data_IF_029697659074
#
_entry.id   IF_029697659074
#
_cell.length_a   1.000
_cell.length_b   1.000
_cell.length_c   1.000
_cell.angle_alpha   90.00
_cell.angle_beta   90.00
_cell.angle_gamma   90.00
#
_symmetry.space_group_name_H-M   'P 1'
#
loop_
_entity.id
_entity.type
_entity.pdbx_description
1 polymer ?
#
# COMPACT_ATOMS: atom_id res chain seq x y z
N UNK A 1 0.38 17.88 15.09
CA UNK A 1 1.18 16.65 15.18
C UNK A 1 0.39 15.80 13.25
N UNK A 2 1.67 15.56 13.07
CA UNK A 2 1.47 15.18 11.29
C UNK A 2 0.78 13.56 11.50
N UNK A 3 -0.95 13.45 11.48
CA UNK A 3 -0.94 12.11 11.32
C UNK A 3 -0.42 11.28 10.36
N UNK A 4 0.05 10.15 10.56
CA UNK A 4 0.63 9.30 9.46
C UNK A 4 -0.85 8.55 8.90
N UNK A 5 -0.65 9.04 7.70
CA UNK A 5 -1.81 7.94 7.15
C UNK A 5 -1.18 6.78 6.06
N UNK A 6 -1.98 6.07 5.42
CA UNK A 6 -1.63 4.74 4.61
C UNK A 6 -2.62 4.57 3.40
N UNK A 7 -2.43 4.41 1.97
CA UNK A 7 -3.35 4.11 1.35
C UNK A 7 -2.79 3.15 0.92
N UNK A 8 -3.64 1.58 0.56
CA UNK A 8 -3.57 0.71 0.48
C UNK A 8 -4.35 0.48 -0.93
N UNK A 9 -3.82 0.03 -2.29
CA UNK A 9 -4.29 -0.57 -3.02
C UNK A 9 -3.93 -1.95 -3.43
N UNK A 10 -5.22 -2.78 -3.74
CA UNK A 10 -5.24 -4.04 -4.24
C UNK A 10 -5.27 -4.64 -5.16
N UNK A 11 -4.44 -5.25 -6.13
CA UNK A 11 -4.85 -5.76 -7.53
C UNK A 11 -4.64 -7.23 -7.84
N UNK A 12 -5.14 -7.71 -8.58
CA UNK A 12 -5.27 -8.99 -9.03
C UNK A 12 -3.62 -9.38 -9.90
N UNK A 13 -3.46 -8.64 -11.03
CA UNK A 13 -2.14 -8.99 -11.82
C UNK A 13 -1.15 -7.60 -11.14
N UNK A 14 0.20 -8.06 -11.03
CA UNK A 14 1.13 -7.73 -10.85
C UNK A 14 1.59 -6.67 -12.07
N UNK A 15 1.01 -6.66 -13.21
CA UNK A 15 1.49 -5.65 -14.40
C UNK A 15 1.00 -4.49 -13.70
N UNK A 16 -0.64 -4.44 -13.32
CA UNK A 16 -1.60 -3.45 -12.51
C UNK A 16 -0.72 -2.73 -11.74
N UNK A 17 -0.35 -3.67 -10.62
CA UNK A 17 -0.05 -2.99 -9.74
C UNK A 17 1.30 -2.12 -10.07
N UNK A 18 2.23 -2.48 -11.13
CA UNK A 18 3.40 -1.94 -11.38
C UNK A 18 2.84 -0.74 -11.86
N UNK A 19 1.59 -0.77 -12.79
CA UNK A 19 1.39 -0.06 -13.77
C UNK A 19 1.07 1.40 -12.70
N UNK A 20 0.05 1.04 -11.78
CA UNK A 20 0.10 1.93 -10.59
C UNK A 20 0.84 2.68 -10.05
N UNK A 21 2.22 1.91 -9.49
CA UNK A 21 3.58 2.17 -9.23
C UNK A 21 4.18 3.78 -10.33
N UNK A 22 4.04 3.39 -11.61
CA UNK A 22 4.76 4.21 -12.48
C UNK A 22 3.99 5.55 -12.64
N UNK A 23 2.62 5.56 -12.66
CA UNK A 23 1.68 6.86 -12.59
C UNK A 23 2.03 7.51 -10.95
N UNK A 24 2.04 6.54 -10.12
CA UNK A 24 2.14 7.94 -8.53
C UNK A 24 3.48 8.30 -8.95
N UNK A 25 4.64 7.73 -8.93
CA UNK A 25 6.10 8.34 -9.33
C UNK A 25 5.92 9.46 -10.53
N UNK A 26 5.08 9.25 -11.60
CA UNK A 26 4.51 10.38 -12.20
C UNK A 26 4.42 11.69 -11.65
N UNK A 27 3.11 10.99 -10.97
CA UNK A 27 2.26 12.33 -10.46
C UNK A 27 2.99 12.54 -8.65
N UNK A 28 4.78 12.80 -8.85
CA UNK A 28 5.08 13.36 -8.03
C UNK A 28 4.68 12.29 -6.44
N UNK A 29 4.36 11.40 -6.48
CA UNK A 29 4.61 10.37 -5.02
C UNK A 29 6.33 9.88 -5.00
N UNK A 30 6.94 10.87 -4.03
CA UNK A 30 8.44 10.04 -3.54
C UNK A 30 8.07 8.15 -3.41
N UNK A 31 9.42 7.61 -4.41
CA UNK A 31 9.66 6.16 -4.18
C UNK A 31 9.46 5.74 -2.87
N UNK A 32 10.21 6.37 -2.16
CA UNK A 32 10.66 6.01 -0.93
C UNK A 32 9.20 5.81 0.29
N UNK A 33 8.16 6.21 0.03
CA UNK A 33 6.93 6.31 0.69
C UNK A 33 6.04 5.31 -0.26
N UNK A 34 6.10 4.45 -1.45
CA UNK A 34 5.79 3.29 -2.19
C UNK A 34 6.26 1.82 -1.59
N UNK A 35 5.58 0.83 -1.57
CA UNK A 35 5.86 -0.11 -1.29
C UNK A 35 4.96 -1.56 -1.94
N UNK A 36 5.18 -2.42 -2.64
CA UNK A 36 4.74 -3.09 -3.66
C UNK A 36 5.13 -4.40 -2.76
N UNK A 37 4.28 -4.96 -2.28
CA UNK A 37 3.79 -6.48 -1.56
C UNK A 37 2.65 -7.61 -2.47
N UNK A 38 3.37 -8.71 -2.55
CA UNK A 38 3.01 -9.92 -3.47
C UNK A 38 3.66 -11.28 -2.65
N UNK A 39 3.40 -12.65 -3.06
CA UNK A 39 3.05 -13.54 -2.40
C UNK A 39 4.86 -13.80 -2.19
N UNK A 40 5.95 -13.91 -3.56
CA UNK A 40 6.81 -14.14 -3.78
C UNK A 40 7.58 -12.52 -3.92
N UNK A 41 7.23 -11.38 -3.89
CA UNK A 41 7.31 -10.11 -4.20
C UNK A 41 7.49 -8.76 -3.21
N UNK A 42 7.95 -8.44 -2.29
CA UNK A 42 8.22 -7.97 -1.40
C UNK A 42 9.40 -6.34 -2.32
N UNK A 43 8.78 -5.28 -2.79
CA UNK A 43 9.40 -4.38 -2.82
C UNK A 43 9.59 -2.66 -2.40
N UNK A 44 10.39 -1.94 -1.73
CA UNK A 44 10.15 -0.48 -1.04
C UNK A 44 10.38 -0.50 0.43
N UNK A 45 10.09 0.41 1.18
CA UNK A 45 10.34 0.41 2.69
C UNK A 45 9.60 -0.39 3.52
N UNK A 46 8.40 -1.24 3.48
CA UNK A 46 7.49 -2.10 4.04
C UNK A 46 8.03 -3.26 3.85
N UNK A 47 8.69 -3.89 2.54
CA UNK A 47 9.16 -5.17 2.14
C UNK A 47 10.37 -4.96 2.34
N UNK A 48 11.27 -4.93 3.22
CA UNK A 48 12.71 -4.87 3.27
C UNK A 48 12.43 -6.02 4.41
N UNK A 49 11.70 -6.85 4.58
CA UNK A 49 12.06 -8.00 6.21
C UNK A 49 10.71 -8.96 5.65
N UNK A 50 10.24 -8.76 4.86
CA UNK A 50 9.09 -10.33 5.06
C UNK A 50 7.82 -10.15 4.96
N UNK A 51 6.76 -11.34 4.22
CA UNK A 51 5.17 -11.29 4.47
C UNK A 51 4.81 -11.32 6.01
N UNK A 52 6.20 -11.82 7.31
CA UNK A 52 5.93 -12.27 8.24
C UNK A 52 6.36 -10.92 9.28
N UNK A 53 6.86 -10.06 8.78
CA UNK A 53 7.26 -9.02 9.25
C UNK A 53 5.79 -7.58 9.03
N UNK A 54 4.90 -7.76 7.81
CA UNK A 54 4.24 -7.00 7.91
C UNK A 54 3.19 -6.49 8.79
N UNK A 55 2.81 -7.88 9.98
CA UNK A 55 2.38 -7.49 10.93
C UNK A 55 2.94 -6.16 11.79
N UNK A 56 3.84 -5.89 12.22
CA UNK A 56 4.54 -5.19 12.71
C UNK A 56 4.50 -3.96 11.51
N UNK A 57 4.96 -3.39 10.84
CA UNK A 57 4.63 -2.75 9.87
C UNK A 57 3.65 -2.20 8.93
N UNK A 58 2.73 -2.71 8.97
CA UNK A 58 1.59 -2.60 8.83
C UNK A 58 0.68 -1.69 9.59
N UNK A 59 0.93 -2.11 10.88
CA UNK A 59 0.40 -1.71 12.16
C UNK A 59 1.09 -0.27 12.44
N UNK A 60 2.63 -0.23 11.81
CA UNK A 60 3.32 1.02 12.57
C UNK A 60 2.38 2.21 11.39
N UNK A 61 2.35 1.56 9.71
CA UNK A 61 1.46 2.35 8.92
C UNK A 61 -0.08 2.84 8.84
N UNK A 62 -0.45 2.08 10.69
CA UNK A 62 -2.02 2.62 11.03
C UNK A 62 -2.69 1.57 10.13
N UNK A 63 -2.57 0.72 9.85
CA UNK A 63 -3.41 -0.44 9.31
C UNK A 63 -3.82 -1.38 10.36
N UNK A 64 -5.32 -1.38 10.60
CA UNK A 64 -5.70 -2.42 11.83
C UNK A 64 -5.62 -3.74 11.84
N UNK A 65 -5.01 -4.39 12.67
CA UNK A 65 -5.27 -5.74 13.10
C UNK A 65 -6.21 -6.70 11.83
N UNK A 66 -7.36 -5.90 12.25
CA UNK A 66 -8.62 -6.61 11.59
C UNK A 66 -7.80 -6.76 10.14
N UNK A 67 -7.84 -5.51 9.02
CA UNK A 67 -7.45 -5.33 8.25
C UNK A 67 -6.56 -6.35 7.25
N UNK A 68 -5.56 -6.40 7.93
CA UNK A 68 -4.05 -6.96 8.04
C UNK A 68 -4.12 -8.52 7.81
N UNK A 69 -5.32 -9.21 8.24
CA UNK A 69 -5.59 -10.69 7.86
C UNK A 69 -6.35 -10.56 6.62
N UNK A 70 -6.96 -9.86 6.43
CA UNK A 70 -7.70 -9.55 5.08
C UNK A 70 -6.79 -9.79 3.49
N UNK A 71 -5.35 -8.11 4.01
CA UNK A 71 -4.55 -8.65 3.12
C UNK A 71 -3.40 -9.40 2.94
N UNK A 72 -3.25 -10.36 4.17
CA UNK A 72 -2.37 -11.41 3.78
C UNK A 72 -3.30 -12.57 3.55
N UNK A 73 -4.20 -12.53 3.34
CA UNK A 73 -5.14 -13.25 2.58
C UNK A 73 -5.29 -13.50 1.24
N UNK A 74 -5.49 -12.23 0.98
CA UNK A 74 -5.01 -11.57 -0.32
C UNK A 74 -3.95 -11.71 -0.85
N UNK A 75 -3.23 -11.54 -0.72
CA UNK A 75 -1.95 -11.95 -0.62
C UNK A 75 -1.50 -13.54 -0.89
N UNK A 76 -1.83 -14.39 -0.17
CA UNK A 76 -2.03 -15.58 -0.29
C UNK A 76 -2.57 -15.92 -1.58
N UNK A 77 -3.66 -15.77 -1.58
CA UNK A 77 -4.08 -15.62 -2.75
C UNK A 77 -3.71 -15.21 -4.21
N UNK A 78 -2.60 -14.73 -3.87
CA UNK A 78 -2.19 -14.42 -5.61
C UNK A 78 -2.34 -12.77 -5.80
N UNK A 79 -2.61 -12.00 -4.98
CA UNK A 79 -3.04 -10.53 -5.15
C UNK A 79 -1.75 -10.01 -4.54
N UNK A 80 -1.40 -8.59 -5.40
CA UNK A 80 -0.32 -7.70 -4.95
C UNK A 80 -0.89 -6.24 -3.97
N UNK A 81 -0.25 -5.90 -3.17
CA UNK A 81 -0.66 -4.68 -2.74
C UNK A 81 0.50 -3.27 -2.88
N UNK A 82 -0.15 -2.17 -3.51
CA UNK A 82 0.67 -1.28 -3.57
C UNK A 82 0.31 -0.46 -2.11
N UNK A 83 1.10 0.15 -1.29
CA UNK A 83 1.43 0.78 -0.10
C UNK A 83 2.13 1.99 -0.37
N UNK A 84 1.04 2.88 -0.31
CA UNK A 84 1.48 4.40 -0.19
C UNK A 84 1.42 4.75 1.44
N UNK A 85 2.75 5.39 2.18
CA UNK A 85 2.55 5.60 3.15
C UNK A 85 3.23 7.13 3.16
N UNK A 86 2.17 8.66 4.30
CA UNK A 86 2.92 9.59 4.84
C UNK A 86 1.95 10.43 5.17
N UNK A 87 1.90 11.69 4.85
CA UNK A 87 0.92 12.59 6.12
C UNK A 87 -0.43 12.68 4.73
N UNK A 88 -1.44 12.98 5.56
CA UNK A 88 -2.58 12.91 4.97
C UNK A 88 -2.78 13.72 3.37
N UNK A 89 -2.25 14.61 3.11
CA UNK A 89 -2.02 15.26 1.86
C UNK A 89 -1.20 14.80 0.80
N UNK A 90 -0.60 13.51 1.15
CA UNK A 90 0.53 13.16 -0.04
C UNK A 90 -0.38 11.55 -0.15
N UNK A 91 -0.89 11.23 1.01
CA UNK A 91 -2.07 9.57 1.05
C UNK A 91 -3.09 10.14 0.08
N UNK A 92 -4.13 10.90 0.12
CA UNK A 92 -5.50 11.17 -0.32
C UNK A 92 -4.92 12.11 -1.27
N UNK A 93 -3.70 12.12 -1.99
CA UNK A 93 -3.25 12.28 -3.49
C UNK A 93 -3.13 11.07 -4.15
N UNK A 94 -2.38 10.38 -3.60
CA UNK A 94 -1.95 8.93 -4.10
C UNK A 94 -3.10 8.13 -4.37
N UNK A 95 -4.34 8.42 -3.13
CA UNK A 95 -5.59 7.67 -3.24
C UNK A 95 -6.18 7.84 -4.40
N UNK A 96 -6.53 9.40 -4.06
CA UNK A 96 -7.36 9.67 -6.00
C UNK A 96 -6.49 9.51 -7.03
N UNK A 97 -4.93 9.52 -7.29
CA UNK A 97 -4.62 8.19 -8.21
C UNK A 97 -5.23 6.92 -8.41
N UNK A 98 -5.18 6.43 -7.42
CA UNK A 98 -5.56 4.74 -7.33
C UNK A 98 -6.92 4.56 -7.62
N UNK A 99 -7.37 5.19 -6.77
CA UNK A 99 -9.48 5.07 -7.16
C UNK A 99 -9.43 5.00 -8.18
N UNK A 100 -8.96 6.03 -9.65
CA UNK A 100 -9.21 6.17 -10.79
C UNK A 100 -8.64 4.70 -11.75
N UNK A 101 -8.12 3.86 -11.09
CA UNK A 101 -7.68 2.69 -11.57
C UNK A 101 -8.98 1.79 -11.22
N UNK A 102 -9.79 1.21 -12.52
CA UNK A 102 -11.07 0.28 -12.20
C UNK A 102 -10.14 -1.03 -11.56
N UNK A 103 -9.06 -1.38 -11.88
CA UNK A 103 -8.54 -2.91 -11.24
C UNK A 103 -8.06 -2.95 -9.98
N UNK A 104 -8.14 -1.93 -9.72
CA UNK A 104 -7.89 -1.82 -7.72
C UNK A 104 -8.56 -1.56 -6.93
N UNK A 105 -8.63 -2.14 -6.12
CA UNK A 105 -9.34 -2.08 -4.58
C UNK A 105 -8.38 -0.96 -3.64
N UNK A 106 -9.79 0.09 -3.25
CA UNK A 106 -8.54 0.87 -2.52
C UNK A 106 -8.92 1.62 -1.15
N UNK A 107 -8.09 1.38 -0.02
CA UNK A 107 -8.63 1.87 0.90
C UNK A 107 -7.73 2.74 1.62
N UNK A 108 -8.04 3.86 2.61
CA UNK A 108 -7.32 4.37 3.31
C UNK A 108 -7.20 4.29 4.80
N UNK A 109 -6.34 3.56 5.36
CA UNK A 109 -6.47 3.68 6.92
C UNK A 109 -5.57 5.07 7.63
N UNK A 110 -5.99 5.34 8.87
CA UNK A 110 -5.17 6.04 8.94
C UNK A 110 -4.60 5.80 10.79
N UNK A 111 -3.33 6.39 11.07
CA UNK A 111 -2.51 6.43 12.21
C UNK A 111 -3.27 7.21 13.59
N UNK A 112 -4.30 6.76 13.41
CA UNK A 112 -4.55 7.38 15.20
C UNK A 112 -3.56 7.01 16.27
N UNK A 113 -2.47 7.71 16.41
CA UNK A 113 -1.39 7.88 17.11
C UNK A 113 -2.07 8.95 18.39
#
# INVERSE_FOLDING_TARGET
>A
MKKESSCVAVFIEITDAQNAIQQLLTTNVNEDRISLIGETIQQGKVAADGLSFLDNDLLQLGIHKANLYCYKSLVYSGAYLVIVNGDYKEVEHAYNQLEQDEQADVAIHFNAA
#
